data_IF_555766737101
#
_entry.id   IF_555766737101
#
_cell.length_a   1.000
_cell.length_b   1.000
_cell.length_c   1.000
_cell.angle_alpha   90.00
_cell.angle_beta   90.00
_cell.angle_gamma   90.00
#
_symmetry.space_group_name_H-M   'P 1'
#
loop_
_entity.id
_entity.type
_entity.pdbx_description
1 polymer ?
#
# COMPACT_ATOMS: atom_id res chain seq x y z
N UNK A 1 14.00 13.25 -24.69
CA UNK A 1 14.90 12.69 -23.69
C UNK A 1 14.22 11.72 -23.30
N UNK A 2 14.43 10.51 -22.72
CA UNK A 2 13.53 9.37 -22.38
C UNK A 2 13.63 9.42 -20.77
N UNK A 3 12.15 9.68 -20.33
CA UNK A 3 12.50 10.46 -19.09
C UNK A 3 12.87 8.34 -18.43
N UNK A 4 13.60 8.96 -17.34
CA UNK A 4 14.01 7.61 -16.53
C UNK A 4 13.95 7.81 -15.32
N UNK A 5 13.29 7.35 -14.29
CA UNK A 5 13.33 7.20 -12.57
C UNK A 5 12.91 6.04 -12.19
N UNK A 6 13.36 6.52 -10.85
CA UNK A 6 13.56 5.31 -9.49
C UNK A 6 11.81 6.22 -8.51
N UNK A 7 10.78 5.32 -8.53
CA UNK A 7 9.57 5.51 -8.05
C UNK A 7 9.72 4.75 -6.35
N UNK A 8 9.23 5.82 -5.25
CA UNK A 8 8.20 4.96 -4.27
C UNK A 8 6.89 5.10 -4.97
N UNK A 9 6.04 3.71 -5.15
CA UNK A 9 5.14 3.79 -4.73
C UNK A 9 4.51 3.16 -4.02
N UNK A 10 3.15 3.91 -3.05
CA UNK A 10 2.22 3.14 -2.65
C UNK A 10 1.27 2.75 -2.95
N UNK A 11 0.66 1.28 -2.63
CA UNK A 11 -0.16 0.30 -3.45
C UNK A 11 -0.75 -0.23 -1.84
N UNK A 12 -1.89 -0.70 -2.15
CA UNK A 12 -3.01 -1.77 -1.01
C UNK A 12 -2.60 -2.60 -1.83
N UNK A 13 -2.15 -4.11 -0.82
CA UNK A 13 -2.34 -5.34 -1.13
C UNK A 13 -2.84 -5.91 -0.45
N UNK A 14 -2.45 -7.98 -0.47
CA UNK A 14 -3.91 -8.26 0.05
C UNK A 14 -3.59 -8.62 2.02
N UNK A 15 -2.49 -8.39 1.62
CA UNK A 15 -1.49 -8.08 3.20
C UNK A 15 -1.01 -7.11 3.79
N UNK A 16 -1.24 -6.29 2.98
CA UNK A 16 -0.74 -4.03 3.57
C UNK A 16 -1.51 -3.99 2.67
N UNK A 17 -2.81 -2.86 3.34
CA UNK A 17 -3.01 -1.89 2.86
C UNK A 17 -2.31 -0.37 2.14
N UNK A 18 -1.66 -0.65 3.30
CA UNK A 18 -0.79 1.07 2.83
C UNK A 18 0.74 0.62 2.48
N UNK A 19 1.13 0.25 1.54
CA UNK A 19 2.22 -0.85 1.45
C UNK A 19 3.13 0.25 0.23
N UNK A 20 4.57 -0.05 0.56
CA UNK A 20 5.27 1.02 -0.24
C UNK A 20 5.75 -0.27 -0.73
N UNK A 21 6.40 0.08 -2.39
CA UNK A 21 7.53 -0.61 -3.61
C UNK A 21 7.83 0.29 -3.98
N UNK A 22 9.24 -0.15 -4.94
CA UNK A 22 9.92 0.81 -5.64
C UNK A 22 9.56 -0.04 -7.03
N UNK A 23 9.56 1.21 -7.95
CA UNK A 23 9.53 0.96 -8.96
C UNK A 23 10.57 1.73 -9.96
N UNK A 24 10.89 1.11 -11.08
CA UNK A 24 12.05 1.37 -12.04
C UNK A 24 10.93 1.70 -13.20
N UNK A 25 11.13 2.77 -13.50
CA UNK A 25 10.76 3.42 -14.69
C UNK A 25 11.17 3.80 -15.93
N UNK A 26 11.31 3.41 -16.94
CA UNK A 26 12.11 4.33 -18.40
C UNK A 26 10.82 3.92 -19.59
N UNK A 27 10.39 5.04 -20.53
CA UNK A 27 9.39 4.92 -20.98
C UNK A 27 8.31 4.46 -20.55
N UNK A 28 7.66 3.38 -21.28
CA UNK A 28 6.42 2.71 -21.00
C UNK A 28 6.78 0.99 -20.08
N UNK A 29 8.17 1.30 -19.77
CA UNK A 29 8.48 0.09 -19.12
C UNK A 29 8.79 0.23 -17.88
N UNK A 30 8.10 -0.73 -16.40
CA UNK A 30 8.41 -0.50 -15.56
C UNK A 30 8.45 -2.05 -14.87
N UNK A 31 9.61 -1.41 -14.04
CA UNK A 31 10.19 -2.73 -13.24
C UNK A 31 10.03 -2.48 -11.65
N UNK A 32 8.86 -2.97 -11.01
CA UNK A 32 8.40 -2.99 -9.71
C UNK A 32 9.39 -4.25 -8.50
N UNK A 33 9.28 -3.64 -7.87
CA UNK A 33 9.91 -4.47 -6.59
C UNK A 33 9.56 -4.50 -5.40
N UNK A 34 8.61 -6.03 -4.97
CA UNK A 34 7.91 -5.93 -3.34
C UNK A 34 8.64 -6.50 -2.69
N UNK A 35 9.80 -5.82 -1.41
CA UNK A 35 9.40 -6.82 -0.70
C UNK A 35 8.40 -7.04 0.39
N UNK A 36 7.80 -8.16 0.49
CA UNK A 36 7.04 -9.00 1.09
C UNK A 36 7.95 -9.91 1.87
N UNK A 37 7.72 -9.60 3.15
CA UNK A 37 8.09 -10.31 4.31
C UNK A 37 9.74 -10.89 4.35
N UNK A 38 10.17 -11.83 3.53
CA UNK A 38 11.39 -11.88 3.45
C UNK A 38 12.01 -12.19 2.08
N UNK A 39 11.10 -12.07 1.28
CA UNK A 39 11.62 -12.25 -0.29
C UNK A 39 11.16 -10.97 -0.66
N UNK A 40 12.10 -10.53 -2.00
CA UNK A 40 12.45 -9.93 -2.62
C UNK A 40 11.40 -9.84 -4.29
N UNK A 41 10.56 -10.02 -4.26
CA UNK A 41 9.65 -10.31 -5.77
C UNK A 41 10.15 -9.02 -6.70
N UNK A 42 9.98 -9.25 -8.13
CA UNK A 42 10.21 -8.11 -9.50
C UNK A 42 8.84 -8.75 -10.45
N UNK A 43 8.24 -7.78 -10.20
CA UNK A 43 6.80 -7.52 -11.30
C UNK A 43 7.29 -6.43 -12.49
N UNK A 44 6.88 -6.80 -14.09
CA UNK A 44 7.08 -6.06 -15.14
C UNK A 44 5.73 -5.55 -15.17
N UNK A 45 5.28 -4.43 -15.32
CA UNK A 45 3.84 -4.03 -16.11
C UNK A 45 2.88 -4.31 -14.88
N UNK A 46 3.33 -4.20 -13.63
CA UNK A 46 2.59 -4.45 -13.16
C UNK A 46 1.13 -3.45 -13.08
N UNK A 47 -0.19 -4.06 -13.28
CA UNK A 47 -1.49 -2.79 -12.89
C UNK A 47 -1.92 -2.55 -11.64
N UNK A 48 -0.75 -2.37 -10.41
CA UNK A 48 -1.32 -2.16 -9.18
C UNK A 48 -1.74 -0.97 -9.05
N UNK A 49 -2.52 -0.66 -8.02
CA UNK A 49 -3.65 0.53 -8.48
C UNK A 49 -2.36 1.46 -6.80
N UNK A 50 -2.03 2.54 -7.85
CA UNK A 50 -0.58 3.53 -6.87
C UNK A 50 -1.70 4.49 -6.28
N UNK A 51 -1.46 4.39 -4.84
CA UNK A 51 -2.40 5.31 -4.25
C UNK A 51 -1.26 6.66 -3.99
N UNK A 52 -0.16 6.60 -3.71
CA UNK A 52 0.59 7.82 -3.85
C UNK A 52 2.29 7.42 -4.35
N UNK A 53 2.38 8.55 -4.56
CA UNK A 53 4.67 8.01 -5.34
C UNK A 53 5.50 9.43 -4.97
N UNK A 54 6.31 8.87 -4.88
CA UNK A 54 7.82 10.04 -4.44
C UNK A 54 8.66 9.53 -5.84
N UNK A 55 9.08 10.28 -6.76
CA UNK A 55 9.01 10.26 -7.92
C UNK A 55 10.75 11.00 -7.52
N UNK A 56 11.59 10.07 -8.36
CA UNK A 56 12.98 10.65 -8.36
C UNK A 56 13.80 10.50 -10.06
N UNK A 57 13.91 11.34 -10.45
CA UNK A 57 14.82 11.20 -12.02
C UNK A 57 16.40 10.79 -12.00
N UNK A 58 16.09 9.65 -12.53
CA UNK A 58 17.29 9.00 -12.98
C UNK A 58 18.52 10.13 -13.90
N UNK A 59 19.92 10.24 -13.69
CA UNK A 59 20.37 11.13 -14.06
C UNK A 59 21.12 10.55 -15.33
N UNK A 60 21.28 10.90 -16.09
CA UNK A 60 21.87 11.34 -17.36
C UNK A 60 23.43 10.47 -16.93
N UNK A 61 23.81 9.67 -18.42
CA UNK A 61 25.01 8.59 -18.23
C UNK A 61 24.94 7.78 -17.08
N UNK A 62 23.71 7.54 -16.35
CA UNK A 62 23.75 6.14 -15.91
C UNK A 62 23.13 4.88 -16.32
N UNK A 63 23.19 3.52 -16.27
CA UNK A 63 22.93 2.42 -16.63
C UNK A 63 20.95 2.54 -16.86
N UNK A 64 20.46 1.52 -17.53
CA UNK A 64 19.35 1.04 -18.02
C UNK A 64 19.07 0.63 -16.66
N UNK A 65 17.56 0.69 -16.34
CA UNK A 65 16.83 0.41 -15.34
C UNK A 65 16.71 -0.82 -14.71
N UNK A 66 16.59 -1.84 -15.93
CA UNK A 66 17.51 -3.53 -15.51
C UNK A 66 18.96 -3.93 -15.07
N UNK A 67 19.71 -2.82 -15.33
CA UNK A 67 20.85 -2.51 -14.43
C UNK A 67 20.79 -2.25 -13.35
N UNK A 68 19.95 -1.04 -13.37
CA UNK A 68 20.15 -0.14 -11.60
C UNK A 68 19.31 -1.72 -10.84
N UNK A 69 18.69 -2.27 -11.63
CA UNK A 69 17.39 -2.65 -10.28
C UNK A 69 18.54 -3.92 -9.69
N UNK A 70 19.79 -4.09 -10.40
CA UNK A 70 20.75 -5.11 -9.85
C UNK A 70 21.71 -4.33 -8.19
N UNK A 71 21.79 -3.12 -8.72
CA UNK A 71 22.15 -2.23 -7.22
C UNK A 71 21.30 -2.38 -6.07
N UNK A 72 20.30 -2.71 -6.23
CA UNK A 72 19.13 -2.47 -5.12
C UNK A 72 19.83 -3.04 -3.90
N UNK A 73 19.95 -2.50 -2.77
CA UNK A 73 19.90 -2.87 -1.29
C UNK A 73 19.19 -3.91 -0.65
N UNK A 74 19.93 -4.73 -0.57
CA UNK A 74 18.76 -5.67 0.66
C UNK A 74 19.33 -5.76 1.96
N UNK A 75 18.10 -5.57 2.95
CA UNK A 75 18.45 -4.72 4.24
C UNK A 75 17.93 -6.16 4.65
N UNK A 76 19.39 -7.18 5.18
CA UNK A 76 18.86 -8.60 5.44
C UNK A 76 19.03 -8.75 7.16
N UNK A 77 18.73 -7.74 8.09
CA UNK A 77 18.50 -7.19 9.08
C UNK A 77 16.99 -7.26 9.02
N UNK A 78 16.16 -6.04 8.08
CA UNK A 78 14.88 -5.90 7.93
C UNK A 78 13.70 -7.11 7.44
N UNK A 79 14.85 -7.93 6.97
CA UNK A 79 14.13 -9.74 6.61
C UNK A 79 14.08 -10.65 7.51
N UNK A 80 14.59 -9.94 8.54
CA UNK A 80 14.56 -11.08 9.88
C UNK A 80 13.75 -10.95 10.74
N UNK A 81 12.20 -9.53 10.46
CA UNK A 81 11.69 -9.33 11.54
C UNK A 81 10.10 -10.35 10.75
N UNK A 82 9.08 -10.71 11.73
CA UNK A 82 8.16 -11.62 10.52
C UNK A 82 6.46 -10.62 10.76
N UNK A 83 6.95 -10.03 11.99
CA UNK A 83 5.07 -8.97 12.54
C UNK A 83 5.00 -8.43 12.22
N UNK A 84 5.79 -7.16 11.48
CA UNK A 84 5.03 -5.86 11.27
C UNK A 84 5.81 -5.54 9.29
N UNK A 85 5.01 -4.58 8.81
CA UNK A 85 5.50 -4.20 7.18
C UNK A 85 6.36 -2.95 7.75
N UNK A 86 7.72 -3.34 7.03
CA UNK A 86 8.56 -2.30 7.44
C UNK A 86 9.53 -2.02 5.72
N UNK A 87 7.99 -1.60 5.14
CA UNK A 87 8.15 -0.89 3.83
C UNK A 87 8.86 0.30 3.62
N UNK A 88 8.43 1.00 4.59
CA UNK A 88 9.47 2.12 4.86
C UNK A 88 10.54 2.66 4.89
N UNK A 89 10.76 2.25 5.83
CA UNK A 89 12.40 1.57 5.89
C UNK A 89 13.03 0.89 5.00
N UNK A 90 12.75 -0.07 4.40
CA UNK A 90 13.11 -0.84 3.40
C UNK A 90 13.49 0.55 2.07
N UNK A 91 11.92 1.16 1.75
CA UNK A 91 12.17 2.03 0.82
C UNK A 91 12.90 3.14 0.58
N UNK A 92 13.15 3.42 1.97
CA UNK A 92 13.89 4.97 2.57
C UNK A 92 15.38 4.28 2.39
N UNK A 93 15.72 3.31 2.66
CA UNK A 93 17.32 2.83 2.63
C UNK A 93 17.06 2.64 1.09
N UNK A 94 16.68 1.73 0.29
CA UNK A 94 17.05 1.93 -1.24
C UNK A 94 17.12 3.31 -1.81
N UNK A 95 16.07 4.41 -2.17
CA UNK A 95 16.42 5.30 -1.89
C UNK A 95 17.34 5.98 -1.83
N UNK A 96 17.89 6.11 -0.28
CA UNK A 96 19.22 6.48 0.20
C UNK A 96 20.21 5.69 -0.89
N UNK A 97 20.55 4.64 -0.97
CA UNK A 97 21.30 4.10 -1.37
C UNK A 97 21.61 4.78 -2.96
N UNK A 98 20.73 4.71 -3.39
CA UNK A 98 20.61 5.16 -4.99
C UNK A 98 21.48 6.75 -5.44
N UNK A 99 20.76 8.07 -4.01
CA UNK A 99 21.34 9.05 -3.64
C UNK A 99 22.85 9.09 -3.84
N UNK A 100 23.16 8.10 -2.61
CA UNK A 100 24.97 7.89 -2.48
C UNK A 100 25.86 7.91 -3.43
N UNK A 101 25.01 6.55 -4.39
CA UNK A 101 25.44 6.52 -5.69
C UNK A 101 25.58 7.45 -6.46
N UNK A 102 24.49 8.60 -6.43
CA UNK A 102 24.67 9.52 -7.25
C UNK A 102 23.72 9.36 -8.74
N UNK A 103 22.96 8.21 -8.41
CA UNK A 103 22.10 7.83 -9.19
C UNK A 103 20.73 8.54 -10.06
N UNK A 104 20.42 9.08 -8.96
CA UNK A 104 18.89 9.55 -8.80
C UNK A 104 19.26 11.19 -8.53
N UNK A 105 18.33 12.08 -8.91
CA UNK A 105 18.81 13.68 -8.28
C UNK A 105 18.18 13.53 -7.29
N UNK A 106 19.00 14.67 -6.36
CA UNK A 106 18.82 15.12 -4.50
C UNK A 106 17.64 15.26 -4.45
N UNK A 107 16.59 15.85 -5.19
CA UNK A 107 15.50 16.35 -5.16
C UNK A 107 14.88 15.49 -6.08
N UNK A 108 13.21 14.92 -5.17
CA UNK A 108 12.36 14.48 -5.89
C UNK A 108 11.70 15.82 -7.15
N UNK A 109 10.74 14.57 -7.55
CA UNK A 109 10.18 15.80 -8.77
C UNK A 109 8.70 16.42 -8.04
N UNK A 110 8.50 15.92 -7.05
CA UNK A 110 7.46 16.78 -5.89
C UNK A 110 8.17 17.72 -4.72
N UNK A 111 9.54 17.97 -4.75
CA UNK A 111 10.05 18.79 -3.68
C UNK A 111 11.04 17.85 -2.56
N UNK A 112 10.77 16.84 -2.46
CA UNK A 112 10.89 15.96 -1.09
C UNK A 112 12.35 15.49 -1.73
N UNK A 113 13.54 16.17 -0.46
CA UNK A 113 14.51 15.97 -0.25
C UNK A 113 15.12 14.63 0.62
N UNK A 114 16.41 14.01 0.55
CA UNK A 114 16.73 12.67 1.60
C UNK A 114 16.00 13.17 2.79
N UNK A 115 16.65 14.76 3.66
CA UNK A 115 16.27 14.38 5.09
C UNK A 115 14.76 14.32 5.36
N UNK A 116 14.18 14.97 4.49
CA UNK A 116 12.88 14.92 4.33
C UNK A 116 11.62 13.57 4.02
N UNK A 117 12.45 12.92 3.83
CA UNK A 117 12.24 11.35 2.92
C UNK A 117 11.19 10.68 3.66
N UNK A 118 11.47 10.04 4.68
CA UNK A 118 11.40 9.16 5.93
C UNK A 118 10.06 9.82 6.10
N UNK A 119 9.69 11.31 6.55
CA UNK A 119 8.59 11.98 6.80
C UNK A 119 7.33 11.95 6.05
N UNK A 120 7.83 12.08 4.61
CA UNK A 120 6.99 11.91 3.59
C UNK A 120 6.82 10.76 2.93
N UNK A 121 6.90 9.61 3.48
CA UNK A 121 6.49 8.27 3.33
C UNK A 121 5.70 7.90 4.58
N UNK A 122 6.65 7.93 5.83
CA UNK A 122 5.29 7.98 7.30
C UNK A 122 3.76 8.47 6.95
N UNK A 123 3.71 9.82 6.17
CA UNK A 123 3.20 10.78 5.89
C UNK A 123 2.10 10.55 5.05
N UNK A 124 2.50 10.09 4.07
CA UNK A 124 1.78 9.05 2.82
C UNK A 124 1.04 8.40 3.35
N UNK A 125 1.66 7.04 3.69
CA UNK A 125 1.08 5.94 4.28
C UNK A 125 0.41 6.31 5.08
N UNK A 126 0.19 6.70 6.51
CA UNK A 126 -1.24 6.92 7.43
C UNK A 126 -2.08 7.82 6.57
N UNK A 127 -1.99 8.68 5.67
CA UNK A 127 -2.69 9.24 5.21
C UNK A 127 -3.78 8.19 4.23
N UNK A 128 -3.03 7.57 3.58
CA UNK A 128 -3.54 6.08 2.60
C UNK A 128 -4.62 5.47 3.74
N UNK A 129 -4.03 5.12 4.90
CA UNK A 129 -5.04 4.54 5.91
C UNK A 129 -6.02 5.24 6.71
N UNK A 130 -6.17 6.27 7.03
CA UNK A 130 -7.49 7.36 7.03
C UNK A 130 -8.18 7.28 6.25
N UNK A 131 -7.80 7.17 5.01
CA UNK A 131 -8.72 7.43 3.90
C UNK A 131 -9.31 5.96 3.83
N UNK A 132 -8.92 4.83 3.50
CA UNK A 132 -9.54 3.37 3.70
C UNK A 132 -10.47 3.07 4.79
N UNK A 133 -10.05 3.21 5.30
CA UNK A 133 -11.16 3.41 7.03
C UNK A 133 -12.33 4.34 6.72
N UNK A 134 -11.81 5.73 6.26
CA UNK A 134 -13.13 6.16 6.15
C UNK A 134 -14.30 5.87 5.04
N UNK A 135 -13.39 5.30 3.97
CA UNK A 135 -14.39 4.74 2.99
C UNK A 135 -15.04 3.24 3.25
N UNK A 136 -14.41 2.47 4.29
CA UNK A 136 -15.28 1.53 4.85
C UNK A 136 -16.21 1.59 5.64
N UNK A 137 -16.30 2.86 6.54
CA UNK A 137 -17.47 3.71 7.41
C UNK A 137 -18.38 3.87 6.44
N UNK A 138 -18.13 4.78 5.52
CA UNK A 138 -18.79 5.32 4.82
C UNK A 138 -20.14 3.93 3.72
N UNK A 139 -19.04 2.77 3.41
CA UNK A 139 -19.90 1.83 2.70
C UNK A 139 -21.21 1.31 3.70
N UNK A 140 -20.71 1.18 4.99
CA UNK A 140 -20.96 0.54 5.81
C UNK A 140 -22.80 1.06 6.99
N UNK A 141 -22.34 2.23 6.39
CA UNK A 141 -23.49 3.30 6.02
C UNK A 141 -24.72 2.89 5.17
N UNK A 142 -23.93 3.01 4.56
CA UNK A 142 -25.40 2.58 3.15
C UNK A 142 -25.84 1.59 3.24
N UNK A 143 -25.19 0.66 3.81
CA UNK A 143 -25.76 -0.83 4.10
C UNK A 143 -26.90 -1.02 5.14
N UNK A 144 -27.44 -0.14 5.85
CA UNK A 144 -28.53 -0.18 6.52
C UNK A 144 -29.86 -0.36 5.95
N UNK A 145 -30.73 -1.15 5.74
CA UNK A 145 -31.87 -1.28 5.28
C UNK A 145 -32.82 -0.63 5.93
N UNK A 146 -33.26 0.36 5.14
CA UNK A 146 -34.45 1.14 5.90
C UNK A 146 -35.60 -0.06 6.02
N UNK A 147 -35.43 -0.53 7.38
CA UNK A 147 -36.83 -0.95 8.38
C UNK A 147 -37.46 0.53 8.85
N UNK A 148 -38.43 0.07 7.61
CA UNK A 148 -39.71 1.47 7.98
C UNK A 148 -40.44 1.24 9.43
N UNK A 149 -41.33 2.39 9.90
CA UNK A 149 -41.33 1.67 11.17
C UNK A 149 -42.80 1.09 11.27
N UNK A 150 -42.48 -0.48 12.37
CA UNK A 150 -42.71 -1.61 12.91
C UNK A 150 -44.34 -0.90 13.27
N UNK A 151 -45.41 -0.45 12.44
CA UNK A 151 -46.83 -0.56 13.05
C UNK A 151 -47.30 -2.57 13.95
N UNK A 152 -47.46 -1.65 15.34
CA UNK A 152 -48.04 -2.02 15.91
C UNK A 152 -49.37 -3.42 15.52
N UNK A 153 -49.60 -3.45 14.17
CA UNK A 153 -50.55 -4.50 14.09
C UNK A 153 -50.52 -6.07 13.83
N UNK A 154 -49.25 -6.42 13.98
CA UNK A 154 -48.69 -7.55 13.44
C UNK A 154 -49.39 -8.87 14.52
N UNK A 155 -50.07 -8.19 15.71
CA UNK A 155 -50.40 -9.00 17.08
C UNK A 155 -52.44 -9.39 16.35
N UNK A 156 -52.03 -10.66 15.84
CA UNK A 156 -53.42 -11.74 15.74
C UNK A 156 -53.34 -12.28 15.03
N UNK A 157 -54.06 -13.59 15.36
CA UNK A 157 -54.03 -14.92 14.73
C UNK A 157 -52.58 -16.00 15.18
N UNK A 158 -52.77 -16.46 16.11
CA UNK A 158 -53.44 -17.83 17.17
C UNK A 158 -52.93 -18.94 16.74
N UNK A 159 -52.48 -20.22 17.22
CA UNK A 159 -52.86 -21.10 17.63
C UNK A 159 -52.98 -21.75 18.62
N UNK A 160 -53.71 -22.46 19.59
CA UNK A 160 -54.10 -22.82 20.83
C UNK A 160 -53.51 -24.32 21.45
N UNK A 161 -52.63 -25.15 21.09
CA UNK A 161 -52.48 -26.05 21.77
C UNK A 161 -52.04 -26.48 23.41
N UNK A 162 -53.30 -26.47 24.83
CA UNK A 162 -52.97 -27.12 25.43
C UNK A 162 -52.65 -28.34 26.24
N UNK A 163 -51.99 -27.60 27.51
CA UNK A 163 -50.83 -28.49 28.88
C UNK A 163 -51.73 -29.75 28.77
N UNK A 164 -51.00 -30.47 29.32
CA UNK A 164 -51.16 -31.59 30.13
C UNK A 164 -49.66 -32.95 29.78
N UNK A 165 -49.22 -33.23 30.64
CA UNK A 165 -48.43 -33.24 31.87
C UNK A 165 -47.98 -34.06 32.24
N UNK A 166 -46.62 -34.14 33.22
CA UNK A 166 -46.22 -35.49 34.31
C UNK A 166 -45.05 -35.88 33.31
N UNK A 167 -43.67 -35.75 34.06
CA UNK A 167 -42.51 -36.65 34.66
C UNK A 167 -42.20 -37.79 33.92
N UNK A 168 -40.47 -38.28 33.99
CA UNK A 168 -40.09 -39.14 34.67
C UNK A 168 -38.36 -38.66 34.57
#
# INVERSE_FOLDING_TARGET
MDQRSIKAQLISTDYCRSHWIIAFCQLDRCIDADLSKIMLYYTRNSLLAVMSSIDFLIKDGYPPIDVLKGYMWLPEHLMQRHESCYCVQWVWGVLCNYLELGCIETVSTAGVTRDNMVLELDCKQSSALIDIDTDRLRLDVVTVPDLGPVTNDDFRDADEIRYFDAGR
#
